data_IF_215530673410
#
_entry.id   IF_215530673410
#
_cell.length_a   1.000
_cell.length_b   1.000
_cell.length_c   1.000
_cell.angle_alpha   90.00
_cell.angle_beta   90.00
_cell.angle_gamma   90.00
#
_symmetry.space_group_name_H-M   'P 1'
#
loop_
_entity.id
_entity.type
_entity.pdbx_description
1 polymer ?
#
# COMPACT_ATOMS: atom_id res chain seq x y z
N UNK A 1 31.56 -14.49 -9.36
CA UNK A 1 30.53 -14.05 -8.74
C UNK A 1 30.52 -12.43 -8.11
N UNK A 2 29.77 -11.76 -8.05
CA UNK A 2 29.73 -10.53 -6.75
C UNK A 2 29.46 -10.88 -6.12
N UNK A 3 29.89 -9.73 -4.75
CA UNK A 3 28.85 -10.24 -3.42
C UNK A 3 27.99 -9.65 -3.52
N UNK A 4 27.42 -8.62 -4.15
CA UNK A 4 26.16 -8.10 -4.11
C UNK A 4 24.93 -9.68 -4.48
N UNK A 5 25.25 -10.43 -5.80
CA UNK A 5 24.53 -11.60 -5.76
C UNK A 5 24.46 -12.44 -5.17
N UNK A 6 25.25 -13.07 -4.47
CA UNK A 6 25.85 -13.90 -3.36
C UNK A 6 24.37 -13.47 -2.61
N UNK A 7 24.27 -12.23 -1.78
CA UNK A 7 23.75 -12.07 -0.73
C UNK A 7 22.60 -11.70 -1.38
N UNK A 8 22.19 -11.61 -2.78
CA UNK A 8 20.33 -11.78 -2.70
C UNK A 8 20.13 -12.71 -3.43
N UNK A 9 20.83 -13.82 -4.21
CA UNK A 9 20.42 -15.28 -4.15
C UNK A 9 20.30 -15.68 -2.56
N UNK A 10 21.18 -15.89 -1.49
CA UNK A 10 20.87 -16.02 0.14
C UNK A 10 19.69 -15.38 0.24
N UNK A 11 18.81 -14.29 -0.24
CA UNK A 11 17.81 -13.60 0.42
C UNK A 11 16.49 -14.40 0.17
N UNK A 12 16.70 -14.83 -1.83
CA UNK A 12 15.86 -15.71 -2.26
C UNK A 12 15.42 -17.19 -1.56
N UNK A 13 16.68 -17.72 -1.14
CA UNK A 13 16.91 -19.00 -1.06
C UNK A 13 15.90 -18.65 0.92
N UNK A 14 16.39 -17.95 2.04
CA UNK A 14 15.36 -17.22 2.60
C UNK A 14 13.84 -16.81 2.16
N UNK A 15 14.04 -16.57 1.51
CA UNK A 15 12.50 -16.63 0.86
C UNK A 15 11.33 -17.79 0.69
N UNK A 16 12.31 -18.89 0.63
CA UNK A 16 11.78 -19.97 -0.16
C UNK A 16 11.90 -20.93 1.57
N UNK A 17 12.58 -20.32 2.37
CA UNK A 17 12.80 -21.46 3.67
C UNK A 17 11.78 -20.95 4.45
N UNK A 18 11.36 -22.12 5.16
CA UNK A 18 10.00 -22.21 6.28
C UNK A 18 10.85 -20.67 7.47
N UNK A 19 12.46 -21.23 7.50
CA UNK A 19 12.94 -20.76 8.79
C UNK A 19 12.80 -19.10 9.06
N UNK A 20 12.81 -19.19 10.53
CA UNK A 20 13.08 -17.76 11.29
C UNK A 20 14.14 -16.98 10.71
N UNK A 21 14.61 -15.93 10.60
CA UNK A 21 15.69 -15.02 10.13
C UNK A 21 16.96 -15.05 10.87
N UNK A 22 16.53 -15.42 11.93
CA UNK A 22 18.18 -15.45 12.79
C UNK A 22 18.75 -17.21 12.82
N UNK A 23 17.81 -18.16 13.05
CA UNK A 23 18.16 -19.36 12.28
C UNK A 23 18.36 -19.69 11.27
N UNK A 24 18.00 -19.40 9.89
CA UNK A 24 18.99 -19.31 8.67
C UNK A 24 20.20 -17.86 8.66
N UNK A 25 20.49 -16.96 9.32
CA UNK A 25 21.55 -16.28 9.28
C UNK A 25 22.81 -17.69 10.19
N UNK A 26 22.53 -18.36 11.30
CA UNK A 26 23.35 -19.35 11.74
C UNK A 26 23.56 -20.81 11.00
N UNK A 27 22.42 -20.82 10.93
CA UNK A 27 23.06 -21.92 9.17
C UNK A 27 24.04 -21.66 8.73
N UNK A 28 23.07 -20.74 7.61
CA UNK A 28 24.10 -20.26 6.93
C UNK A 28 25.84 -19.39 6.95
N UNK A 29 26.51 -19.17 8.33
CA UNK A 29 27.29 -18.51 8.65
C UNK A 29 27.60 -16.72 8.17
N UNK A 30 26.17 -16.19 8.01
CA UNK A 30 25.70 -14.63 7.77
C UNK A 30 25.59 -13.92 9.19
N UNK A 31 26.11 -12.57 9.26
CA UNK A 31 25.67 -11.96 10.38
C UNK A 31 24.52 -11.33 10.15
N UNK A 32 23.24 -11.56 11.42
CA UNK A 32 21.72 -10.82 11.18
C UNK A 32 21.88 -9.72 10.74
N UNK A 33 23.08 -8.85 11.35
CA UNK A 33 22.61 -6.99 10.47
C UNK A 33 23.10 -7.14 9.47
N UNK A 34 23.90 -8.04 8.64
CA UNK A 34 24.37 -7.55 7.15
C UNK A 34 23.28 -8.66 6.52
N UNK A 35 22.67 -9.55 7.08
CA UNK A 35 21.53 -10.12 6.36
C UNK A 35 20.54 -9.01 6.07
N UNK A 36 20.44 -7.95 7.56
CA UNK A 36 19.06 -7.19 6.83
C UNK A 36 19.19 -5.86 6.48
N UNK A 37 20.64 -5.97 6.54
CA UNK A 37 21.06 -4.71 5.40
C UNK A 37 20.64 -5.33 4.14
N UNK A 38 21.28 -6.41 3.87
CA UNK A 38 21.51 -6.67 2.10
C UNK A 38 19.50 -7.22 1.95
N UNK A 39 18.77 -7.42 2.82
CA UNK A 39 17.42 -7.41 2.71
C UNK A 39 16.53 -6.46 2.34
N UNK A 40 17.00 -5.61 2.98
CA UNK A 40 16.52 -4.24 3.02
C UNK A 40 17.26 -3.11 1.48
N UNK A 41 18.27 -3.44 1.35
CA UNK A 41 19.04 -3.11 -0.16
C UNK A 41 18.45 -3.59 -1.12
N UNK A 42 17.92 -5.04 -1.61
CA UNK A 42 17.62 -5.57 -2.69
C UNK A 42 15.69 -4.83 -2.02
N UNK A 43 15.14 -4.63 -1.61
CA UNK A 43 14.16 -4.57 -1.16
C UNK A 43 14.22 -2.71 -1.75
N UNK A 44 14.61 -2.30 -1.50
CA UNK A 44 14.68 -0.69 -2.22
C UNK A 44 15.20 -0.65 -3.56
N UNK A 45 15.96 -1.91 -4.10
CA UNK A 45 16.38 -2.15 -5.74
C UNK A 45 14.68 -2.55 -6.48
N UNK A 46 14.02 -3.57 -5.64
CA UNK A 46 13.00 -4.13 -6.63
C UNK A 46 12.07 -2.71 -6.55
N UNK A 47 11.66 -1.95 -5.76
CA UNK A 47 10.94 -1.04 -5.46
C UNK A 47 11.13 0.18 -6.57
N UNK A 48 9.88 0.35 -7.38
CA UNK A 48 10.11 0.98 -8.34
C UNK A 48 10.60 2.66 -7.85
N UNK A 49 11.81 3.45 -8.93
CA UNK A 49 12.36 4.29 -8.03
C UNK A 49 11.17 5.88 -7.71
N UNK A 50 10.25 5.33 -7.16
CA UNK A 50 9.56 5.78 -6.12
C UNK A 50 10.66 6.81 -4.88
N UNK A 51 11.69 6.60 -5.15
CA UNK A 51 12.54 7.85 -4.29
C UNK A 51 12.20 8.91 -4.30
N UNK A 52 10.95 9.58 -4.10
CA UNK A 52 10.07 11.02 -3.78
C UNK A 52 9.20 11.11 -2.91
N UNK A 53 8.43 12.15 -2.63
CA UNK A 53 7.17 12.43 -1.85
C UNK A 53 5.79 11.06 -2.17
N UNK A 54 5.05 10.59 -1.55
CA UNK A 54 4.60 9.63 -1.55
C UNK A 54 3.16 10.55 -1.37
N UNK A 55 2.25 10.73 -2.09
CA UNK A 55 1.60 11.38 -2.09
C UNK A 55 0.25 11.18 -0.83
N UNK A 56 0.19 11.37 -0.08
CA UNK A 56 -1.40 10.78 0.91
C UNK A 56 -2.59 11.31 0.48
N UNK A 57 -2.82 10.97 -0.12
CA UNK A 57 -4.25 11.10 -0.70
C UNK A 57 -5.13 11.16 1.09
N UNK A 58 -6.12 12.02 1.27
CA UNK A 58 -7.28 12.44 2.29
C UNK A 58 -7.78 11.17 1.91
N UNK A 59 -8.38 9.73 2.52
CA UNK A 59 -9.32 8.92 2.12
C UNK A 59 -10.44 9.30 2.66
N UNK A 60 -10.83 10.33 1.05
CA UNK A 60 -12.24 10.94 1.24
C UNK A 60 -13.65 10.12 2.05
N UNK A 61 -13.71 10.07 3.66
CA UNK A 61 -14.84 9.18 3.43
C UNK A 61 -16.51 9.80 3.14
N UNK A 62 -16.42 8.76 2.05
CA UNK A 62 -17.49 9.09 0.85
C UNK A 62 -18.70 9.35 2.13
N UNK A 63 -19.14 11.14 2.32
CA UNK A 63 -19.99 11.65 2.97
C UNK A 63 -21.22 10.78 2.61
N UNK A 64 -22.51 10.31 3.15
CA UNK A 64 -23.84 10.31 2.46
C UNK A 64 -24.57 11.49 2.45
N UNK A 65 -24.90 11.72 1.99
CA UNK A 65 -25.59 13.30 1.43
C UNK A 65 -26.97 12.79 1.42
N UNK A 66 -28.07 13.93 2.48
CA UNK A 66 -29.39 13.85 2.36
C UNK A 66 -30.12 14.90 1.83
N UNK A 67 -31.51 14.30 1.01
CA UNK A 67 -31.83 15.79 0.35
C UNK A 67 -33.06 15.63 0.75
N UNK A 68 -33.55 16.85 1.15
CA UNK A 68 -35.27 17.13 1.75
C UNK A 68 -36.10 17.52 1.39
N UNK A 69 -37.45 17.15 0.46
CA UNK A 69 -38.23 18.05 -0.30
C UNK A 69 -39.05 18.63 0.61
N UNK A 70 -39.80 19.90 -0.22
CA UNK A 70 -40.93 20.19 0.93
C UNK A 70 -42.21 19.56 0.97
N UNK A 71 -42.16 18.51 0.18
CA UNK A 71 -43.42 17.39 0.01
C UNK A 71 -42.77 15.90 1.39
N UNK A 72 -41.74 16.52 2.24
CA UNK A 72 -41.64 15.26 3.19
C UNK A 72 -40.60 14.22 2.32
N UNK A 73 -40.48 14.20 1.23
CA UNK A 73 -39.20 13.10 0.56
C UNK A 73 -38.38 13.46 1.21
N UNK A 74 -37.24 12.59 1.31
CA UNK A 74 -35.77 12.47 1.80
C UNK A 74 -34.86 11.47 0.87
N UNK A 75 -34.23 11.61 0.06
CA UNK A 75 -33.46 10.95 -1.12
C UNK A 75 -31.77 10.81 0.05
N UNK A 76 -30.93 9.73 -0.11
CA UNK A 76 -29.89 9.85 0.64
C UNK A 76 -29.06 9.50 -0.65
N UNK A 77 -27.78 10.20 -0.59
CA UNK A 77 -27.44 9.94 -1.64
C UNK A 77 -25.71 9.70 -1.57
N UNK A 78 -24.76 9.28 -2.01
CA UNK A 78 -23.41 9.63 -1.85
C UNK A 78 -23.21 10.86 -2.27
N UNK A 79 -22.33 11.65 -2.15
CA UNK A 79 -21.25 12.39 -2.16
C UNK A 79 -20.78 12.85 -3.86
N UNK A 80 -20.52 11.15 -4.51
CA UNK A 80 -19.88 11.06 -5.75
C UNK A 80 -20.93 11.61 -6.73
N UNK A 81 -22.45 11.55 -6.27
CA UNK A 81 -23.70 11.94 -7.31
C UNK A 81 -23.57 13.31 -7.73
N UNK A 82 -22.54 14.31 -7.14
CA UNK A 82 -23.29 15.68 -7.46
C UNK A 82 -23.56 15.85 -8.40
N UNK A 83 -23.73 15.04 -9.92
CA UNK A 83 -24.58 15.69 -11.11
C UNK A 83 -26.15 15.21 -10.76
N UNK A 84 -26.59 14.09 -10.51
CA UNK A 84 -27.41 13.44 -9.94
C UNK A 84 -28.35 14.55 -9.00
N UNK A 85 -27.75 14.81 -8.02
CA UNK A 85 -28.58 16.09 -7.05
C UNK A 85 -28.60 16.97 -8.06
N UNK A 86 -27.84 17.62 -8.30
CA UNK A 86 -28.09 19.27 -9.50
C UNK A 86 -29.44 18.86 -10.25
N UNK A 87 -29.33 17.53 -11.34
CA UNK A 87 -30.83 17.18 -12.21
C UNK A 87 -31.93 17.73 -11.17
N UNK A 88 -31.87 16.98 -9.73
CA UNK A 88 -33.27 16.45 -8.89
C UNK A 88 -33.50 17.67 -8.01
N UNK A 89 -32.52 18.99 -8.16
CA UNK A 89 -33.19 20.21 -7.79
C UNK A 89 -33.78 21.04 -8.88
N UNK A 90 -33.38 20.52 -10.00
CA UNK A 90 -33.83 21.56 -11.14
C UNK A 90 -34.93 20.72 -11.86
N UNK A 91 -35.56 19.72 -11.23
CA UNK A 91 -36.82 19.25 -11.71
C UNK A 91 -37.95 19.77 -10.81
N UNK A 92 -37.82 20.44 -9.77
CA UNK A 92 -38.81 21.42 -8.54
C UNK A 92 -38.40 23.03 -9.36
#
# INVERSE_FOLDING_TARGET
>A
MSKEQEMFTLIDEFKNSALNAKAFCETNGVVPSTFYYWKKKKALKELPETSGFISISPKVETGSLELIYPNGIRLRLEDSQLELISKLIRLY
#
